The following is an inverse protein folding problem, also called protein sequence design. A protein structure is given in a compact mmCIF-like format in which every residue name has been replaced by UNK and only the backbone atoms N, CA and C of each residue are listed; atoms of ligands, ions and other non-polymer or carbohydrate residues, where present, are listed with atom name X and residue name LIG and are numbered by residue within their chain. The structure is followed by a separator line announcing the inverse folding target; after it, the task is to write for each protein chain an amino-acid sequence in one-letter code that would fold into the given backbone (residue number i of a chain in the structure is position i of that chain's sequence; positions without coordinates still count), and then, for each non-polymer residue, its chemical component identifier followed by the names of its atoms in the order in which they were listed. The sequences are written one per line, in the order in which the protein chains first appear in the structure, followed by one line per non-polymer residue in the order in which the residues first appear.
data_IF_062107483603
#
_entry.id   IF_062107483603
#
_cell.length_a   1.000
_cell.length_b   1.000
_cell.length_c   1.000
_cell.angle_alpha   90.00
_cell.angle_beta   90.00
_cell.angle_gamma   90.00
#
_symmetry.space_group_name_H-M   'P 1'
#
loop_
_entity.id
_entity.type
_entity.pdbx_description
1 polymer ?
#
# COMPACT_ATOMS: atom_id res chain seq x y z
N UNK A 1 20.94 -26.89 70.36
CA UNK A 1 21.18 -25.47 70.24
C UNK A 1 22.20 -25.20 69.47
N UNK A 2 21.86 -24.85 68.40
CA UNK A 2 23.07 -24.00 67.40
C UNK A 2 22.57 -23.87 65.84
N UNK A 3 22.21 -23.07 65.81
CA UNK A 3 22.40 -21.72 64.89
C UNK A 3 22.89 -22.24 63.74
N UNK A 4 22.43 -21.89 62.44
CA UNK A 4 22.61 -21.15 61.47
C UNK A 4 21.96 -20.30 60.06
N UNK A 5 21.21 -19.63 60.51
CA UNK A 5 21.03 -18.55 59.73
C UNK A 5 21.89 -18.13 58.46
N UNK A 6 21.31 -18.91 57.34
CA UNK A 6 22.70 -18.80 56.30
C UNK A 6 21.31 -17.16 55.39
N UNK A 7 22.22 -16.11 56.09
CA UNK A 7 21.33 -14.44 55.70
C UNK A 7 21.96 -14.46 54.22
N UNK A 8 20.98 -14.50 53.13
CA UNK A 8 21.48 -14.10 51.88
C UNK A 8 22.00 -13.05 51.81
N UNK A 9 22.79 -12.02 51.59
CA UNK A 9 23.34 -10.91 50.80
C UNK A 9 22.34 -10.38 50.11
N UNK A 10 21.45 -9.37 50.23
CA UNK A 10 20.82 -8.58 49.62
C UNK A 10 21.87 -8.02 48.64
N UNK A 11 21.37 -7.89 47.32
CA UNK A 11 22.03 -6.93 46.11
C UNK A 11 21.31 -5.78 46.07
N UNK A 12 22.45 -4.62 46.21
CA UNK A 12 22.00 -2.98 46.27
C UNK A 12 21.07 -2.83 44.95
N UNK A 13 20.10 -2.06 44.56
CA UNK A 13 19.99 -1.51 43.87
C UNK A 13 20.36 -1.32 42.59
N UNK A 14 19.47 -0.85 41.29
CA UNK A 14 20.23 -0.26 40.47
C UNK A 14 19.98 1.07 40.52
N UNK A 15 21.24 1.92 40.09
CA UNK A 15 21.53 2.94 40.14
C UNK A 15 20.96 4.06 38.88
N UNK A 16 20.18 4.92 39.01
CA UNK A 16 19.64 5.65 37.63
C UNK A 16 20.49 6.10 37.22
N UNK A 17 20.94 5.82 35.71
CA UNK A 17 22.23 6.96 34.91
C UNK A 17 21.53 8.58 34.73
N UNK A 18 21.95 9.35 35.52
CA UNK A 18 21.19 10.88 35.33
C UNK A 18 22.25 10.84 34.47
N UNK A 19 21.36 11.12 33.00
CA UNK A 19 21.95 11.98 31.71
C UNK A 19 21.95 13.51 32.42
N UNK A 20 22.96 14.00 31.94
CA UNK A 20 22.79 15.92 32.20
C UNK A 20 22.04 16.34 31.13
N UNK A 21 20.94 17.40 31.24
CA UNK A 21 20.63 18.50 30.70
C UNK A 21 21.70 19.54 30.11
N UNK A 22 21.31 20.24 29.51
CA UNK A 22 21.79 21.82 29.42
C UNK A 22 22.88 21.80 28.28
N UNK A 23 22.56 22.37 26.77
CA UNK A 23 23.04 23.47 26.51
C UNK A 23 22.27 23.42 25.26
N UNK A 24 21.66 24.54 24.76
CA UNK A 24 21.35 25.07 23.48
C UNK A 24 22.81 26.18 22.80
N UNK A 25 22.68 26.21 21.76
CA UNK A 25 23.20 26.93 20.91
C UNK A 25 22.72 27.35 19.77
N UNK A 26 22.10 28.27 19.05
CA UNK A 26 22.13 29.03 17.65
C UNK A 26 23.15 29.54 17.27
N UNK A 27 24.03 29.48 16.23
CA UNK A 27 24.82 30.45 15.36
C UNK A 27 24.16 31.48 14.79
N UNK A 28 23.63 32.75 14.85
CA UNK A 28 23.21 33.72 13.64
C UNK A 28 24.79 34.20 13.43
N UNK A 29 24.55 34.27 11.88
CA UNK A 29 25.87 34.82 11.10
C UNK A 29 24.72 34.83 9.64
N UNK A 30 24.37 35.61 9.18
CA UNK A 30 24.58 37.26 8.25
C UNK A 30 25.12 36.75 7.00
N UNK A 31 24.07 37.13 6.11
CA UNK A 31 24.40 37.96 4.26
C UNK A 31 25.64 37.14 3.49
N UNK A 32 25.06 37.00 2.66
CA UNK A 32 25.50 38.12 0.81
C UNK A 32 26.04 36.21 0.58
N UNK A 33 25.84 35.92 -1.13
CA UNK A 33 26.58 35.72 -2.36
C UNK A 33 25.81 35.20 -3.28
N UNK A 34 26.08 35.50 -4.55
CA UNK A 34 25.16 35.72 -5.69
C UNK A 34 25.53 34.84 -6.28
N UNK A 35 24.82 34.14 -7.30
CA UNK A 35 25.19 33.71 -8.57
C UNK A 35 24.94 32.30 -9.49
N UNK A 36 23.74 32.33 -10.66
CA UNK A 36 24.15 31.19 -11.15
C UNK A 36 22.98 30.16 -11.28
N UNK A 37 22.52 30.44 -12.41
CA UNK A 37 21.80 29.63 -13.30
C UNK A 37 20.88 28.71 -13.15
N UNK A 38 19.18 29.34 -13.52
CA UNK A 38 18.17 27.77 -14.00
C UNK A 38 17.44 28.72 -14.63
N UNK A 39 17.74 28.07 -16.34
CA UNK A 39 16.13 27.93 -17.32
C UNK A 39 15.86 27.06 -17.00
N UNK A 40 14.52 26.45 -17.18
CA UNK A 40 13.78 26.81 -18.31
C UNK A 40 12.96 27.55 -18.61
N UNK A 41 12.56 27.42 -20.44
CA UNK A 41 11.45 28.45 -20.42
C UNK A 41 10.24 27.35 -20.34
N UNK A 42 9.17 28.15 -19.71
CA UNK A 42 7.81 27.73 -20.09
C UNK A 42 6.99 28.19 -20.77
N UNK A 43 6.15 28.01 -21.86
CA UNK A 43 5.60 28.58 -22.58
C UNK A 43 4.16 29.20 -21.94
N UNK A 44 3.45 30.41 -22.21
CA UNK A 44 2.17 30.86 -21.89
C UNK A 44 1.26 30.55 -21.83
N UNK A 45 -0.11 30.56 -20.88
CA UNK A 45 -1.47 29.68 -21.55
C UNK A 45 -2.08 30.51 -22.09
N UNK A 46 -2.65 30.72 -23.39
CA UNK A 46 -4.10 31.52 -24.48
C UNK A 46 -4.97 30.38 -24.21
N UNK A 47 -5.93 31.49 -24.04
CA UNK A 47 -7.08 31.75 -23.51
C UNK A 47 -7.94 30.76 -24.87
N UNK A 48 -9.07 30.40 -24.54
CA UNK A 48 -10.24 29.63 -24.99
C UNK A 48 -10.67 30.06 -26.27
N UNK A 49 -11.22 28.94 -26.92
CA UNK A 49 -12.11 29.70 -27.86
C UNK A 49 -12.68 28.09 -28.96
N UNK A 50 -14.09 27.79 -29.45
CA UNK A 50 -14.36 26.60 -29.63
C UNK A 50 -14.70 26.58 -31.15
N UNK A 51 -15.58 25.91 -31.65
CA UNK A 51 -15.35 24.68 -31.90
C UNK A 51 -15.08 24.41 -33.95
N UNK A 52 -15.47 23.12 -34.38
CA UNK A 52 -16.22 22.87 -35.79
C UNK A 52 -15.02 22.23 -36.89
N UNK A 53 -15.95 21.03 -37.31
CA UNK A 53 -15.92 20.27 -38.85
C UNK A 53 -14.93 19.38 -39.25
N UNK A 54 -15.50 17.95 -39.39
CA UNK A 54 -15.45 17.23 -40.20
C UNK A 54 -14.62 17.05 -41.12
N UNK A 55 -14.03 15.47 -41.43
CA UNK A 55 -13.33 15.36 -42.90
C UNK A 55 -13.78 13.81 -43.01
N UNK A 56 -14.70 13.84 -44.20
CA UNK A 56 -15.32 12.26 -44.84
C UNK A 56 -13.54 12.23 -45.79
N UNK A 57 -13.37 11.56 -46.11
CA UNK A 57 -13.13 10.66 -47.31
C UNK A 57 -12.51 9.21 -47.17
N UNK A 58 -13.08 8.35 -48.51
CA UNK A 58 -13.42 7.32 -48.66
C UNK A 58 -12.20 6.72 -49.20
N UNK A 59 -12.07 5.54 -49.09
CA UNK A 59 -11.90 4.36 -50.16
C UNK A 59 -11.70 2.74 -49.72
N UNK A 60 -13.06 1.61 -50.17
CA UNK A 60 -12.54 0.78 -51.32
C UNK A 60 -12.38 -0.50 -50.67
N UNK A 61 -13.26 -1.33 -50.60
CA UNK A 61 -13.44 -2.96 -50.77
C UNK A 61 -12.74 -3.64 -51.15
N UNK A 62 -12.49 -4.87 -50.48
CA UNK A 62 -12.64 -6.09 -50.62
C UNK A 62 -13.45 -7.02 -49.52
N UNK A 63 -14.51 -7.83 -50.26
CA UNK A 63 -15.38 -8.75 -49.74
C UNK A 63 -15.09 -9.40 -48.71
N UNK A 64 -15.87 -10.52 -47.99
CA UNK A 64 -15.85 -11.70 -47.47
C UNK A 64 -16.81 -11.47 -46.14
N UNK A 65 -18.13 -12.96 -46.99
CA UNK A 65 -19.23 -12.90 -45.67
C UNK A 65 -18.83 -14.03 -45.49
N UNK A 66 -18.34 -13.44 -44.10
CA UNK A 66 -18.10 -14.77 -42.97
C UNK A 66 -19.76 -14.46 -42.08
N UNK A 67 -20.80 -15.35 -42.13
CA UNK A 67 -21.64 -15.95 -41.62
C UNK A 67 -21.42 -16.17 -40.28
N UNK A 68 -21.73 -14.97 -39.54
CA UNK A 68 -21.41 -15.26 -37.91
C UNK A 68 -22.63 -15.97 -37.48
N UNK A 69 -21.90 -17.53 -37.12
CA UNK A 69 -23.04 -18.26 -36.26
C UNK A 69 -23.36 -17.78 -35.09
N UNK A 70 -24.31 -17.60 -34.18
CA UNK A 70 -24.36 -17.28 -33.03
C UNK A 70 -23.91 -18.73 -32.16
N UNK A 71 -22.87 -18.88 -31.75
CA UNK A 71 -22.32 -19.82 -30.53
C UNK A 71 -23.19 -19.36 -29.66
N UNK A 72 -24.53 -20.24 -28.50
CA UNK A 72 -25.01 -20.41 -27.84
C UNK A 72 -23.76 -20.02 -26.43
N UNK A 73 -23.95 -19.07 -25.83
CA UNK A 73 -22.96 -19.87 -24.31
C UNK A 73 -23.64 -20.75 -23.67
N UNK A 74 -22.80 -21.77 -23.65
CA UNK A 74 -23.01 -23.21 -23.13
C UNK A 74 -23.22 -22.55 -21.60
N UNK A 75 -24.67 -23.09 -20.91
CA UNK A 75 -24.64 -22.90 -19.66
C UNK A 75 -24.17 -24.19 -19.05
N UNK A 76 -23.01 -23.88 -18.23
CA UNK A 76 -22.03 -25.17 -17.30
C UNK A 76 -20.66 -23.67 -16.72
N UNK A 77 -21.15 -23.45 -15.76
CA UNK A 77 -21.59 -24.06 -14.66
C UNK A 77 -22.04 -22.90 -13.44
N UNK A 78 -23.34 -23.82 -12.47
CA UNK A 78 -23.65 -23.33 -11.22
C UNK A 78 -22.49 -23.32 -10.49
N UNK A 79 -21.82 -22.31 -9.87
CA UNK A 79 -21.42 -22.45 -8.05
C UNK A 79 -21.49 -20.61 -8.06
N UNK A 80 -21.85 -20.16 -7.63
CA UNK A 80 -21.89 -19.20 -6.39
C UNK A 80 -22.03 -17.89 -6.98
N UNK A 81 -23.50 -17.48 -7.07
CA UNK A 81 -23.72 -16.15 -7.49
C UNK A 81 -23.74 -15.77 -5.37
N UNK A 82 -22.97 -15.60 -4.94
CA UNK A 82 -22.91 -14.64 -3.76
C UNK A 82 -22.60 -13.19 -4.17
N UNK A 83 -23.22 -12.62 -4.18
CA UNK A 83 -23.26 -11.31 -5.15
C UNK A 83 -21.95 -10.36 -4.61
N UNK A 84 -21.36 -9.61 -5.08
CA UNK A 84 -21.01 -8.52 -5.29
C UNK A 84 -19.50 -7.88 -4.55
N UNK A 85 -19.42 -8.82 -3.32
CA UNK A 85 -18.13 -8.61 -2.22
C UNK A 85 -17.34 -10.04 -2.61
N UNK A 86 -15.96 -9.64 -2.59
CA UNK A 86 -14.77 -10.35 -3.04
C UNK A 86 -14.80 -11.28 -1.64
N UNK A 87 -14.65 -12.70 -2.02
CA UNK A 87 -14.28 -13.74 -0.81
C UNK A 87 -13.65 -13.52 0.18
N UNK A 88 -13.50 -13.88 1.04
CA UNK A 88 -12.62 -13.42 2.06
C UNK A 88 -11.39 -13.67 1.92
N UNK A 89 -11.07 -14.71 0.71
CA UNK A 89 -9.52 -15.08 0.70
C UNK A 89 -9.67 -14.09 -0.94
N UNK A 90 -10.54 -13.78 -1.74
CA UNK A 90 -10.39 -12.27 -2.48
C UNK A 90 -9.63 -11.46 -2.13
N UNK A 91 -10.56 -11.00 -0.85
CA UNK A 91 -10.13 -9.93 -0.39
C UNK A 91 -8.77 -9.72 0.56
N UNK A 92 -7.96 -11.34 0.81
CA UNK A 92 -6.85 -11.53 1.65
C UNK A 92 -5.69 -10.75 0.19
N UNK A 93 -5.72 -11.96 -0.76
CA UNK A 93 -5.22 -11.91 -1.78
C UNK A 93 -5.04 -10.18 -2.43
N UNK A 94 -5.77 -9.59 -2.19
CA UNK A 94 -5.49 -7.88 -3.02
C UNK A 94 -4.89 -7.47 -1.46
N UNK A 95 -5.47 -7.50 -0.32
CA UNK A 95 -4.13 -7.48 1.35
C UNK A 95 -2.56 -7.45 0.91
N UNK A 96 -2.24 -9.15 0.30
CA UNK A 96 -1.43 -9.06 -0.45
C UNK A 96 -0.16 -8.41 -1.19
N UNK A 97 -0.93 -8.07 -2.37
CA UNK A 97 -0.88 -7.64 -3.57
C UNK A 97 -0.36 -6.15 -2.86
N UNK A 98 -1.15 -5.54 -1.97
CA UNK A 98 -0.96 -3.98 -1.81
C UNK A 98 -0.26 -4.32 -1.31
N UNK A 99 0.46 -5.24 0.01
CA UNK A 99 1.72 -5.11 1.34
C UNK A 99 3.22 -5.67 -0.21
N UNK A 100 2.70 -5.68 -1.37
CA UNK A 100 4.24 -5.96 -2.12
C UNK A 100 4.45 -4.98 -2.73
N UNK A 101 3.52 -4.11 -2.88
CA UNK A 101 4.05 -2.30 -3.49
C UNK A 101 4.86 -1.73 -2.33
N UNK A 102 4.61 -1.92 -0.51
CA UNK A 102 5.11 -1.54 0.03
C UNK A 102 6.56 -1.31 0.51
N UNK A 103 6.94 -3.19 -0.03
CA UNK A 103 8.22 -3.27 0.80
C UNK A 103 9.30 -2.71 0.30
N UNK A 104 8.98 -2.44 -0.98
CA UNK A 104 10.55 -1.70 -1.50
C UNK A 104 10.59 -0.13 -0.69
N UNK A 105 9.82 0.66 -1.11
CA UNK A 105 9.63 1.77 -0.18
C UNK A 105 10.05 2.25 0.90
N UNK A 106 9.84 1.10 1.99
CA UNK A 106 9.69 0.57 3.17
C UNK A 106 11.51 0.93 3.52
N UNK A 107 11.68 -0.13 2.78
CA UNK A 107 13.41 -0.27 2.76
C UNK A 107 14.40 1.02 2.87
N UNK A 108 13.29 1.57 1.95
CA UNK A 108 14.10 2.98 1.58
C UNK A 108 14.09 3.88 2.86
N UNK A 109 13.48 3.48 4.09
CA UNK A 109 12.93 4.45 5.07
C UNK A 109 11.31 5.36 4.39
N UNK A 110 10.79 5.37 3.69
CA UNK A 110 9.50 5.74 3.43
C UNK A 110 8.57 5.60 4.88
N UNK A 111 8.94 6.46 5.85
CA UNK A 111 7.70 6.53 6.85
C UNK A 111 6.17 5.99 6.71
N UNK A 112 5.42 6.85 6.06
CA UNK A 112 4.12 6.07 5.01
C UNK A 112 3.91 4.42 4.69
N UNK A 113 4.97 4.38 3.56
CA UNK A 113 4.67 2.96 3.01
C UNK A 113 4.94 1.88 4.51
N UNK A 114 5.52 2.14 5.29
CA UNK A 114 6.35 1.49 6.85
C UNK A 114 4.75 1.58 7.79
N UNK A 115 3.92 2.31 7.76
CA UNK A 115 2.68 2.48 8.57
C UNK A 115 1.54 1.39 7.73
N UNK A 116 1.61 2.21 5.96
CA UNK A 116 0.67 1.29 5.29
C UNK A 116 0.75 -0.50 5.86
N UNK A 117 1.94 -0.66 5.68
CA UNK A 117 2.92 -2.06 5.65
C UNK A 117 1.88 -2.97 7.08
N UNK A 118 3.01 -2.09 7.88
CA UNK A 118 2.31 -2.61 9.61
C UNK A 118 0.77 -2.24 9.08
N UNK A 119 -0.19 -2.00 8.70
CA UNK A 119 -1.73 -1.49 9.16
C UNK A 119 -2.34 -3.30 8.08
N UNK A 120 -1.41 -3.24 6.98
CA UNK A 120 -1.77 -4.11 6.14
C UNK A 120 -1.36 -5.42 6.50
N UNK A 121 -0.22 -5.79 7.34
CA UNK A 121 -0.28 -7.07 7.82
C UNK A 121 -1.12 -7.35 9.07
N UNK A 122 -1.57 -6.76 9.68
CA UNK A 122 -2.05 -6.18 11.05
C UNK A 122 -3.73 -7.00 10.72
N UNK A 123 -4.31 -6.39 9.24
CA UNK A 123 -5.28 -6.58 8.91
C UNK A 123 -5.48 -7.76 7.77
N UNK A 124 -4.39 -8.28 7.59
CA UNK A 124 -4.48 -9.87 7.26
C UNK A 124 -4.18 -10.83 7.86
N UNK A 125 -4.06 -10.83 8.95
CA UNK A 125 -4.23 -11.67 10.15
C UNK A 125 -5.04 -11.75 10.71
N UNK A 126 -5.96 -10.63 10.65
CA UNK A 126 -7.40 -11.09 10.89
C UNK A 126 -8.29 -11.70 9.70
N UNK A 127 -8.28 -11.08 8.48
CA UNK A 127 -8.93 -11.98 7.18
C UNK A 127 -8.12 -12.99 6.90
N UNK A 128 -6.94 -13.94 7.33
CA UNK A 128 -6.77 -14.91 7.25
C UNK A 128 -7.72 -16.09 8.51
N UNK A 129 -7.90 -15.14 9.63
CA UNK A 129 -8.70 -16.06 10.72
C UNK A 129 -10.34 -16.07 10.10
N UNK A 130 -10.92 -15.13 9.56
CA UNK A 130 -11.87 -15.42 8.92
C UNK A 130 -11.87 -16.42 7.23
N UNK A 131 -10.82 -16.47 6.90
CA UNK A 131 -10.91 -16.99 5.98
C UNK A 131 -11.06 -18.46 5.67
N UNK A 132 -10.26 -18.74 7.34
CA UNK A 132 -10.03 -20.22 7.80
C UNK A 132 -11.54 -20.64 8.15
N UNK A 133 -12.36 -19.71 9.05
CA UNK A 133 -13.81 -20.13 9.49
C UNK A 133 -14.52 -19.84 8.42
N UNK A 134 -14.65 -19.65 7.17
CA UNK A 134 -15.01 -19.21 6.21
C UNK A 134 -15.32 -20.92 5.70
N UNK A 135 -14.26 -21.03 5.15
CA UNK A 135 -13.50 -22.48 4.97
C UNK A 135 -14.03 -23.60 5.70
N UNK A 136 -14.03 -23.69 6.92
CA UNK A 136 -14.45 -24.76 7.68
C UNK A 136 -15.82 -25.13 8.32
N UNK A 137 -16.54 -24.09 7.78
CA UNK A 137 -17.83 -23.82 7.53
C UNK A 137 -18.71 -23.85 5.92
N UNK A 138 -17.74 -23.67 5.36
CA UNK A 138 -18.17 -24.44 3.50
C UNK A 138 -17.63 -25.92 3.69
N UNK A 139 -16.38 -26.68 4.07
CA UNK A 139 -16.39 -27.53 4.31
C UNK A 139 -17.22 -28.41 4.82
N UNK A 140 -18.33 -28.56 5.62
CA UNK A 140 -19.13 -29.36 6.35
C UNK A 140 -20.27 -29.52 5.56
N UNK A 141 -20.51 -31.47 5.06
CA UNK A 141 -21.45 -31.88 4.48
C UNK A 141 -22.77 -31.51 4.22
#
# INVERSE_FOLDING_TARGET
MDLSIRKQPQQPSPTPVSRPILNPAAPTTMLQGSAGGNSPLLPPPTTATVPTHNSIHHQQIKQQPHSYVPVPPVIQHQHQQRGMHPSKYAQLLNVIEEMGKDIKPTYAGNKNSAERLRRAIASARVLVRECQLECDRNSRP
#
